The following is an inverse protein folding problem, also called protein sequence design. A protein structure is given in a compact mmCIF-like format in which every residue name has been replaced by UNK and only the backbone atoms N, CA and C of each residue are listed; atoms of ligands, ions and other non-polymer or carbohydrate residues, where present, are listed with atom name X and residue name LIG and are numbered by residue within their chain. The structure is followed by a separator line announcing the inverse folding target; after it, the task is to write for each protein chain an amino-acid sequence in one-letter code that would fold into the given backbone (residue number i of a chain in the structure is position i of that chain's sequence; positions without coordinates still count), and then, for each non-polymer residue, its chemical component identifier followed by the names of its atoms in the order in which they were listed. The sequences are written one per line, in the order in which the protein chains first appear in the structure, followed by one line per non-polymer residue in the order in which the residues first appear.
data_IF_972959011579
#
_entry.id   IF_972959011579
#
_cell.length_a   1.000
_cell.length_b   1.000
_cell.length_c   1.000
_cell.angle_alpha   90.00
_cell.angle_beta   90.00
_cell.angle_gamma   90.00
#
_symmetry.space_group_name_H-M   'P 1'
#
loop_
_entity.id
_entity.type
_entity.pdbx_description
1 polymer ?
#
# COMPACT_ATOMS: atom_id res chain seq x y z
N UNK A 1 -12.53 44.04 23.64
CA UNK A 1 -11.93 45.29 23.23
C UNK A 1 -10.16 44.83 23.83
N UNK A 2 -9.36 45.34 22.66
CA UNK A 2 -7.90 45.57 23.60
C UNK A 2 -7.54 46.74 24.75
N UNK A 3 -7.01 46.56 25.64
CA UNK A 3 -7.15 47.75 26.24
C UNK A 3 -5.35 48.30 27.12
N UNK A 4 -4.84 49.01 27.54
CA UNK A 4 -4.04 49.28 28.32
C UNK A 4 -3.99 49.88 29.39
N UNK A 5 -3.82 49.06 30.25
CA UNK A 5 -3.82 49.88 32.03
C UNK A 5 -2.36 50.24 32.19
N UNK A 6 -2.58 51.31 32.63
CA UNK A 6 -1.06 51.68 34.04
C UNK A 6 -1.21 50.64 35.00
N UNK A 7 -0.39 50.21 35.58
CA UNK A 7 -0.06 49.74 37.10
C UNK A 7 1.44 50.28 37.20
N UNK A 8 1.30 50.52 38.97
CA UNK A 8 2.51 50.60 39.41
C UNK A 8 3.23 49.57 40.64
N UNK A 9 3.72 48.68 40.33
CA UNK A 9 4.33 47.52 40.81
C UNK A 9 5.50 47.71 41.73
N UNK A 10 5.87 47.51 42.71
CA UNK A 10 7.12 47.53 43.04
C UNK A 10 7.78 48.99 43.20
N UNK A 11 7.20 50.24 43.31
CA UNK A 11 7.59 51.88 42.66
C UNK A 11 8.03 51.97 41.85
N UNK A 12 7.95 50.93 40.56
CA UNK A 12 7.86 51.16 39.06
C UNK A 12 6.54 51.02 38.20
N UNK A 13 6.24 52.17 37.45
CA UNK A 13 5.17 52.06 36.47
C UNK A 13 5.41 51.38 35.32
N UNK A 14 4.50 49.99 35.24
CA UNK A 14 4.56 49.23 34.36
C UNK A 14 3.27 49.02 33.58
N UNK A 15 2.83 48.89 32.18
CA UNK A 15 1.79 48.76 31.57
C UNK A 15 1.27 47.73 31.08
N UNK A 16 0.13 46.76 30.89
CA UNK A 16 -0.86 46.15 30.92
C UNK A 16 -1.12 45.66 29.92
N UNK A 17 -1.65 45.25 29.05
CA UNK A 17 -2.53 45.12 27.82
C UNK A 17 -2.86 44.23 28.17
N UNK A 18 -4.17 44.18 27.89
CA UNK A 18 -5.97 43.35 27.93
C UNK A 18 -6.39 43.41 26.63
N UNK A 19 -6.60 41.78 26.44
CA UNK A 19 -6.47 41.37 25.01
C UNK A 19 -7.52 40.63 24.94
N UNK A 20 -8.30 39.59 24.19
CA UNK A 20 -9.35 38.55 24.21
C UNK A 20 -8.65 37.84 23.15
N UNK A 21 -8.65 36.34 23.47
CA UNK A 21 -8.08 35.04 22.34
C UNK A 21 -9.46 35.24 21.08
N UNK A 22 -9.40 34.51 20.10
CA UNK A 22 -10.50 34.09 19.15
C UNK A 22 -11.30 33.04 19.74
N UNK A 23 -10.94 32.51 20.79
CA UNK A 23 -12.04 31.95 21.50
C UNK A 23 -12.65 32.66 22.96
N UNK A 24 -12.56 33.78 22.69
CA UNK A 24 -13.27 34.73 23.84
C UNK A 24 -12.38 34.93 25.24
N UNK A 25 -11.46 34.35 25.11
CA UNK A 25 -10.74 34.16 26.81
C UNK A 25 -10.29 35.18 26.68
N UNK A 26 -10.07 35.83 27.82
CA UNK A 26 -9.10 37.10 28.27
C UNK A 26 -7.61 37.03 28.68
N UNK A 27 -7.38 37.36 28.35
CA UNK A 27 -5.22 37.38 28.23
C UNK A 27 -5.10 38.91 28.55
N UNK A 28 -4.01 38.52 29.50
CA UNK A 28 -2.87 39.80 29.34
C UNK A 28 -1.35 39.64 29.51
N UNK A 29 -0.67 40.74 29.33
CA UNK A 29 0.51 41.04 29.29
C UNK A 29 1.58 42.19 29.91
N UNK A 30 2.17 42.08 30.63
CA UNK A 30 2.61 43.52 31.31
C UNK A 30 4.05 43.50 30.60
N UNK A 31 3.95 44.96 30.45
CA UNK A 31 5.21 45.83 29.81
C UNK A 31 6.09 46.91 30.89
N UNK A 32 7.48 47.27 30.49
CA UNK A 32 7.74 48.11 31.39
C UNK A 32 7.85 49.84 30.18
N UNK A 33 7.26 49.38 28.97
CA UNK A 33 7.14 50.31 28.53
C UNK A 33 5.92 50.58 27.73
N UNK A 34 4.89 51.75 27.51
CA UNK A 34 3.22 51.99 27.01
C UNK A 34 3.66 51.52 25.38
N UNK A 35 4.72 51.77 24.41
CA UNK A 35 4.79 51.44 23.34
C UNK A 35 4.74 50.09 23.11
N UNK A 36 5.71 49.20 24.13
CA UNK A 36 5.86 47.81 24.08
C UNK A 36 4.27 47.59 24.12
N UNK A 37 3.63 47.79 24.70
CA UNK A 37 2.15 47.15 25.21
C UNK A 37 1.07 47.39 23.64
N UNK A 38 1.30 48.82 23.22
CA UNK A 38 0.96 48.97 22.22
C UNK A 38 1.43 47.99 20.81
N UNK A 39 2.50 48.02 20.42
CA UNK A 39 2.98 46.91 19.54
C UNK A 39 2.64 45.59 19.80
N UNK A 40 2.46 44.74 20.60
CA UNK A 40 2.00 43.48 21.28
C UNK A 40 0.89 43.54 20.97
N UNK A 41 -0.05 44.57 21.22
CA UNK A 41 -1.66 44.89 20.69
C UNK A 41 -2.20 44.69 19.24
N UNK A 42 -1.28 45.68 18.78
CA UNK A 42 -1.28 45.50 17.32
C UNK A 42 -1.14 44.51 16.79
N UNK A 43 0.42 44.04 17.08
CA UNK A 43 0.39 42.49 16.57
C UNK A 43 -0.46 41.16 17.10
N UNK A 44 -0.98 41.65 18.20
CA UNK A 44 -2.27 40.05 18.78
C UNK A 44 -3.14 40.49 17.19
N UNK A 45 -3.65 41.85 17.42
CA UNK A 45 -4.46 42.42 16.32
C UNK A 45 -4.68 41.29 15.28
N UNK A 46 -3.07 42.13 14.59
CA UNK A 46 -2.95 41.31 13.02
C UNK A 46 -2.98 40.08 13.05
N UNK A 47 -2.29 39.33 14.26
CA UNK A 47 -2.44 37.80 13.65
C UNK A 47 -3.97 36.86 13.95
N UNK A 48 -4.75 37.71 15.27
CA UNK A 48 -6.34 37.17 14.45
C UNK A 48 -6.58 37.55 13.53
N UNK A 49 -6.41 38.59 12.83
CA UNK A 49 -7.07 39.16 11.58
C UNK A 49 -6.71 38.14 10.12
N UNK A 50 -5.27 37.67 10.40
CA UNK A 50 -4.90 36.91 9.50
C UNK A 50 -4.87 35.22 9.80
N UNK A 51 -5.77 34.64 11.37
CA UNK A 51 -5.46 33.72 11.36
C UNK A 51 -4.58 32.81 11.87
N UNK A 52 -3.58 33.65 11.81
CA UNK A 52 -2.24 33.33 12.65
C UNK A 52 -2.02 33.09 13.94
N UNK A 53 -3.05 33.56 14.69
CA UNK A 53 -3.09 34.05 16.57
C UNK A 53 -2.75 32.46 16.96
N UNK A 54 -1.84 32.97 17.53
CA UNK A 54 -1.44 31.29 18.78
C UNK A 54 -1.89 31.76 20.44
N UNK A 55 -2.35 31.13 20.81
CA UNK A 55 -2.30 31.33 22.66
C UNK A 55 -1.72 31.01 23.48
N UNK A 56 -0.39 31.92 23.77
CA UNK A 56 0.60 31.39 24.63
C UNK A 56 0.17 30.57 25.96
N UNK A 57 -0.81 30.60 26.62
CA UNK A 57 -1.38 29.62 27.41
C UNK A 57 -1.53 28.40 26.94
N UNK A 58 -1.67 28.40 25.57
CA UNK A 58 -1.90 26.82 25.04
C UNK A 58 -0.30 26.00 24.42
N UNK A 59 0.31 26.80 24.34
CA UNK A 59 1.67 26.41 23.60
C UNK A 59 2.68 26.21 24.66
N UNK A 60 2.11 26.16 26.05
CA UNK A 60 3.47 25.94 26.95
C UNK A 60 3.52 24.31 27.20
N UNK A 61 1.97 23.53 26.64
CA UNK A 61 1.94 22.30 26.97
C UNK A 61 2.89 21.54 26.52
N UNK A 62 3.73 20.68 27.15
CA UNK A 62 4.79 19.60 26.69
C UNK A 62 4.42 18.72 25.37
N UNK A 63 5.22 18.05 24.51
CA UNK A 63 5.17 17.49 23.69
C UNK A 63 4.73 15.71 23.93
N UNK A 64 4.94 15.83 25.40
CA UNK A 64 5.11 14.22 25.88
C UNK A 64 3.11 14.64 26.49
N UNK A 65 2.68 15.56 27.14
CA UNK A 65 1.67 15.80 27.24
C UNK A 65 0.85 15.56 26.18
N UNK A 66 1.24 16.93 25.22
CA UNK A 66 0.46 16.63 24.04
C UNK A 66 0.15 15.70 23.36
N UNK A 67 0.75 14.74 23.25
CA UNK A 67 1.04 13.00 23.02
C UNK A 67 0.49 11.91 23.03
N UNK A 68 -0.16 12.41 24.64
CA UNK A 68 -1.30 11.37 25.00
C UNK A 68 -2.41 11.78 24.63
N UNK A 69 -2.98 13.19 24.74
CA UNK A 69 -4.14 13.88 24.04
C UNK A 69 -4.45 13.56 22.50
N UNK A 70 -3.01 13.51 21.78
CA UNK A 70 -3.05 12.96 20.70
C UNK A 70 -3.12 11.83 20.25
N UNK A 71 -3.20 10.98 20.79
CA UNK A 71 -3.89 9.48 20.84
C UNK A 71 -4.72 9.12 21.85
N UNK A 72 -5.51 9.61 22.51
CA UNK A 72 -6.74 9.55 22.88
C UNK A 72 -7.48 9.97 21.55
N UNK A 73 -7.50 11.39 20.75
CA UNK A 73 -8.77 11.62 19.95
C UNK A 73 -8.48 10.61 18.78
N UNK A 74 -7.43 9.91 18.57
CA UNK A 74 -7.50 9.02 17.32
C UNK A 74 -8.78 7.51 17.35
N UNK A 75 -9.62 7.56 17.83
CA UNK A 75 -11.11 6.90 18.14
C UNK A 75 -11.34 6.09 16.81
N UNK A 76 -10.93 7.24 15.58
CA UNK A 76 -11.09 6.58 13.98
C UNK A 76 -10.00 5.74 13.39
N UNK A 77 -9.26 5.54 14.18
CA UNK A 77 -8.16 4.29 13.53
C UNK A 77 -8.46 3.26 13.98
N UNK A 78 -7.54 1.90 13.30
CA UNK A 78 -7.78 0.42 13.44
C UNK A 78 -7.03 0.16 14.81
N UNK A 79 -7.22 -0.76 15.67
CA UNK A 79 -6.51 -0.95 17.04
C UNK A 79 -5.11 -0.95 16.49
N UNK A 80 -4.82 -1.90 15.87
CA UNK A 80 -3.72 -2.09 15.13
C UNK A 80 -2.86 -0.76 14.85
N UNK A 81 -3.33 0.07 14.33
CA UNK A 81 -2.54 1.27 13.96
C UNK A 81 -2.76 2.31 15.45
N UNK A 82 -3.54 2.17 15.92
CA UNK A 82 -3.62 3.13 17.46
C UNK A 82 -2.47 2.19 18.41
N UNK A 83 -2.14 1.26 18.50
CA UNK A 83 -1.44 0.45 18.88
C UNK A 83 0.35 0.77 18.44
N UNK A 84 0.35 0.99 16.69
CA UNK A 84 1.59 1.45 16.69
C UNK A 84 1.84 2.77 16.71
N UNK A 85 0.87 3.76 16.63
CA UNK A 85 1.02 5.39 17.20
C UNK A 85 1.43 4.77 18.83
N UNK A 86 0.68 4.73 19.22
CA UNK A 86 1.25 4.39 21.08
C UNK A 86 2.85 4.08 21.07
N UNK A 87 3.39 2.18 20.06
CA UNK A 87 4.30 2.29 20.01
C UNK A 87 5.35 3.05 19.40
N UNK A 88 5.46 4.03 18.81
CA UNK A 88 6.29 5.12 18.07
C UNK A 88 6.50 6.33 19.15
N UNK A 89 4.98 6.41 19.80
CA UNK A 89 5.22 7.88 20.69
C UNK A 89 6.04 7.30 22.09
N UNK A 90 5.93 6.14 22.05
CA UNK A 90 6.36 5.90 23.53
C UNK A 90 8.00 5.26 23.39
N UNK A 91 8.96 5.17 22.07
CA UNK A 91 9.77 4.26 22.04
C UNK A 91 10.72 5.41 21.64
N UNK A 92 10.15 6.27 20.56
CA UNK A 92 11.06 7.25 20.03
C UNK A 92 10.70 8.75 20.04
N UNK A 93 9.74 9.14 20.60
CA UNK A 93 9.43 10.85 20.84
C UNK A 93 9.00 10.95 21.28
N UNK A 94 8.34 10.51 22.89
CA UNK A 94 8.83 10.62 24.45
C UNK A 94 10.16 10.44 24.81
N UNK A 95 11.04 9.70 24.73
CA UNK A 95 12.15 9.92 25.38
C UNK A 95 13.45 11.00 24.89
N UNK A 96 12.60 11.88 23.78
CA UNK A 96 13.63 12.66 23.47
C UNK A 96 13.00 14.19 23.40
N UNK A 97 11.35 13.96 23.38
CA UNK A 97 10.72 15.30 23.49
C UNK A 97 9.76 15.81 24.69
N UNK A 98 9.52 14.58 25.61
CA UNK A 98 8.66 14.69 26.46
C UNK A 98 8.24 15.85 27.27
N UNK A 99 9.39 16.31 27.81
CA UNK A 99 9.39 17.97 28.66
C UNK A 99 9.39 18.95 28.07
N UNK A 100 9.70 18.70 26.58
CA UNK A 100 9.85 20.04 25.46
C UNK A 100 8.80 20.25 25.59
N UNK A 101 8.78 21.89 25.87
CA UNK A 101 7.21 22.59 25.29
C UNK A 101 6.80 22.52 23.80
N UNK A 102 5.66 22.38 23.37
CA UNK A 102 5.62 22.52 21.59
C UNK A 102 5.91 24.20 21.45
N UNK A 103 5.73 25.07 21.65
CA UNK A 103 6.32 26.27 21.23
C UNK A 103 7.81 26.39 21.00
N UNK A 104 9.06 24.98 22.12
CA UNK A 104 9.97 25.24 21.75
C UNK A 104 10.97 23.88 20.81
N UNK A 105 10.06 23.45 20.24
CA UNK A 105 10.68 22.86 19.18
C UNK A 105 10.68 23.58 17.94
N UNK A 106 12.14 23.17 17.22
CA UNK A 106 11.76 23.66 16.23
C UNK A 106 12.63 22.78 15.26
N UNK A 107 12.59 23.29 13.54
CA UNK A 107 12.59 22.46 12.80
C UNK A 107 13.84 22.13 12.37
N UNK A 108 15.04 22.45 13.36
CA UNK A 108 16.49 22.13 13.50
C UNK A 108 17.00 20.98 14.11
N UNK A 109 15.87 21.23 15.71
CA UNK A 109 15.63 20.05 16.04
C UNK A 109 15.34 18.90 15.78
N UNK A 110 14.21 18.78 15.15
CA UNK A 110 13.66 18.04 14.20
C UNK A 110 14.33 17.60 13.51
N UNK A 111 14.98 17.73 12.72
CA UNK A 111 15.80 17.31 11.36
C UNK A 111 16.87 16.72 12.19
N UNK A 112 17.88 17.29 13.46
CA UNK A 112 19.03 16.57 14.34
C UNK A 112 18.17 15.29 15.09
N UNK A 113 16.86 15.31 15.30
CA UNK A 113 16.44 13.89 15.51
C UNK A 113 16.08 13.23 14.71
N UNK A 114 15.74 13.27 13.27
CA UNK A 114 15.83 12.61 12.26
C UNK A 114 17.01 11.87 12.08
N UNK A 115 17.79 12.91 11.87
CA UNK A 115 19.47 12.05 11.70
C UNK A 115 20.09 11.41 12.75
N UNK A 116 19.65 11.43 14.04
CA UNK A 116 19.89 10.19 14.89
C UNK A 116 19.37 9.24 14.88
N UNK A 117 18.07 9.09 14.75
CA UNK A 117 17.02 7.76 14.21
C UNK A 117 18.01 7.26 12.67
N UNK A 118 18.63 7.82 12.09
CA UNK A 118 18.80 6.75 10.58
C UNK A 118 20.12 5.94 10.87
N UNK A 119 20.95 6.65 12.47
CA UNK A 119 21.80 5.93 12.77
C UNK A 119 21.80 4.24 13.39
N UNK A 120 20.00 4.50 13.76
CA UNK A 120 19.54 2.90 14.56
C UNK A 120 18.50 2.29 13.13
N UNK A 121 17.95 3.02 13.14
CA UNK A 121 16.50 3.01 12.22
C UNK A 121 16.68 2.74 10.84
N UNK A 122 15.86 1.35 9.74
CA UNK A 122 15.76 1.73 8.36
C UNK A 122 15.09 3.24 8.10
N UNK A 123 15.50 3.47 6.85
CA UNK A 123 14.69 4.36 6.06
C UNK A 123 13.13 4.19 6.01
N UNK A 124 12.73 3.67 6.09
CA UNK A 124 11.14 3.00 5.79
C UNK A 124 10.80 3.24 7.16
N UNK A 125 10.94 3.16 8.68
CA UNK A 125 11.29 3.01 9.70
C UNK A 125 11.01 4.35 10.21
N UNK A 126 11.99 5.32 10.01
CA UNK A 126 12.66 7.02 10.10
C UNK A 126 11.15 7.47 9.70
N UNK A 127 10.49 7.36 8.29
CA UNK A 127 9.76 7.82 7.65
C UNK A 127 8.59 7.80 8.34
N UNK A 128 8.24 6.48 8.88
CA UNK A 128 7.12 6.00 9.00
C UNK A 128 7.16 7.18 11.19
N UNK A 129 8.07 6.94 11.76
CA UNK A 129 8.29 7.35 13.31
C UNK A 129 8.21 9.23 12.87
N UNK A 130 8.57 9.94 11.96
CA UNK A 130 8.79 11.06 11.41
C UNK A 130 6.96 11.31 11.23
N UNK A 131 6.97 10.71 10.46
CA UNK A 131 5.15 10.87 10.20
C UNK A 131 4.02 11.17 11.48
N UNK A 132 4.13 9.85 12.40
CA UNK A 132 3.72 10.54 13.69
C UNK A 132 3.75 11.51 14.26
N UNK A 133 4.97 11.84 14.62
CA UNK A 133 5.77 13.03 15.00
C UNK A 133 5.13 14.28 14.01
N UNK A 134 5.03 14.56 12.83
CA UNK A 134 4.49 15.40 11.58
C UNK A 134 2.91 15.16 12.04
N UNK A 135 1.77 14.28 11.84
CA UNK A 135 0.73 14.38 12.30
C UNK A 135 0.03 15.11 13.78
N UNK A 136 0.72 14.49 14.93
CA UNK A 136 0.71 15.39 15.97
C UNK A 136 1.08 16.76 16.22
N UNK A 137 2.25 17.25 15.61
CA UNK A 137 2.30 18.87 15.41
C UNK A 137 1.31 19.50 14.28
N UNK A 138 0.42 18.80 13.20
CA UNK A 138 -0.54 18.81 12.66
C UNK A 138 -1.59 19.25 12.92
N UNK A 139 -2.09 18.40 13.98
CA UNK A 139 -3.62 18.48 15.41
C UNK A 139 -3.01 19.85 15.88
N UNK A 140 -1.71 20.09 16.39
CA UNK A 140 -1.24 21.04 16.89
C UNK A 140 -1.12 22.17 16.71
N UNK A 141 -0.60 22.69 15.30
CA UNK A 141 -1.73 23.68 14.31
C UNK A 141 -2.92 23.76 14.15
N UNK A 142 -3.41 23.31 13.92
CA UNK A 142 -5.00 23.12 13.83
C UNK A 142 -6.19 23.30 15.29
N UNK A 143 -5.05 23.27 16.17
CA UNK A 143 -5.66 23.32 17.55
C UNK A 143 -5.33 24.71 18.40
N UNK A 144 -4.62 25.56 17.08
CA UNK A 144 -4.30 26.87 17.51
C UNK A 144 -3.04 26.99 18.72
N UNK A 145 -2.50 25.55 18.65
CA UNK A 145 -1.13 26.20 19.89
C UNK A 145 0.15 26.09 18.71
N UNK A 146 0.33 26.10 17.86
CA UNK A 146 1.54 26.41 16.89
C UNK A 146 0.96 26.96 15.69
N UNK A 147 1.88 27.74 15.52
CA UNK A 147 1.19 28.99 13.69
C UNK A 147 1.66 27.99 12.78
N UNK A 148 2.40 26.57 12.75
CA UNK A 148 3.12 25.86 11.68
C UNK A 148 3.24 24.56 12.23
N UNK A 149 3.90 23.75 11.25
CA UNK A 149 4.24 22.18 11.74
C UNK A 149 5.78 22.24 10.86
N UNK A 150 6.40 22.39 12.06
CA UNK A 150 7.96 22.32 12.54
C UNK A 150 8.33 21.09 11.48
N UNK A 151 8.33 20.11 11.56
CA UNK A 151 8.06 18.37 11.51
C UNK A 151 7.99 18.50 9.51
N UNK A 152 7.27 19.94 9.15
CA UNK A 152 7.28 19.67 7.34
C UNK A 152 8.51 20.09 6.95
N UNK A 153 8.84 19.50 5.62
CA UNK A 153 10.11 19.59 4.66
C UNK A 153 11.65 19.42 5.79
N UNK A 154 11.29 18.74 6.81
CA UNK A 154 12.12 17.88 6.98
C UNK A 154 12.40 16.83 5.77
N UNK A 155 14.07 16.99 5.64
CA UNK A 155 14.84 15.63 4.64
C UNK A 155 14.87 14.40 4.80
N UNK A 156 14.49 13.80 4.73
CA UNK A 156 14.18 12.53 5.58
C UNK A 156 14.56 11.16 4.24
N UNK A 157 15.69 10.43 4.97
CA UNK A 157 16.48 9.46 4.11
C UNK A 157 15.46 8.72 2.88
N UNK A 158 15.95 8.95 1.76
CA UNK A 158 15.11 7.95 0.49
C UNK A 158 14.95 6.39 0.79
N UNK A 159 13.96 5.80 0.86
CA UNK A 159 13.59 4.52 0.91
C UNK A 159 14.38 3.49 0.57
N UNK A 160 15.12 2.68 0.38
CA UNK A 160 15.46 1.77 -0.51
C UNK A 160 14.55 0.76 -0.71
N UNK A 161 14.59 0.82 -2.04
CA UNK A 161 13.54 -0.31 -3.19
C UNK A 161 14.25 -1.43 -3.14
N UNK A 162 13.93 -2.60 -2.20
CA UNK A 162 14.83 -3.69 -2.69
C UNK A 162 13.82 -4.46 -3.46
N UNK A 163 14.69 -5.08 -4.46
CA UNK A 163 14.47 -5.85 -5.51
C UNK A 163 13.40 -7.40 -4.99
N UNK A 164 12.26 -7.11 -5.66
CA UNK A 164 11.30 -8.32 -5.21
C UNK A 164 12.06 -9.86 -6.04
N UNK A 165 12.09 -10.78 -5.16
CA UNK A 165 12.25 -12.16 -5.75
C UNK A 165 10.69 -13.39 -5.47
N UNK A 166 10.49 -13.51 -6.92
CA UNK A 166 9.27 -14.04 -7.13
C UNK A 166 9.80 -15.74 -6.70
N UNK A 167 9.19 -16.19 -6.71
CA UNK A 167 9.54 -17.69 -6.31
C UNK A 167 8.84 -18.63 -7.34
N UNK A 168 9.77 -19.86 -7.72
CA UNK A 168 9.20 -20.51 -9.07
C UNK A 168 7.93 -21.36 -7.93
N UNK A 169 7.32 -22.45 -9.30
CA UNK A 169 6.33 -23.92 -8.50
C UNK A 169 7.42 -24.20 -7.39
N UNK A 170 8.65 -25.11 -8.24
CA UNK A 170 9.43 -25.93 -7.40
C UNK A 170 10.14 -24.84 -5.90
N UNK A 171 10.52 -23.80 -5.98
CA UNK A 171 10.55 -23.48 -5.10
C UNK A 171 9.43 -23.00 -3.88
N UNK A 172 8.30 -23.30 -4.13
CA UNK A 172 7.11 -22.87 -3.27
C UNK A 172 7.08 -24.82 -2.60
N UNK A 173 7.07 -25.59 -4.13
CA UNK A 173 6.89 -27.33 -3.20
C UNK A 173 7.44 -27.24 -2.40
N UNK A 174 9.34 -27.16 -2.78
CA UNK A 174 10.31 -27.09 -1.50
C UNK A 174 10.28 -26.72 0.04
N UNK A 175 10.02 -25.29 -0.30
CA UNK A 175 9.20 -24.68 0.73
C UNK A 175 8.41 -25.10 1.79
N UNK A 176 7.43 -25.63 1.49
CA UNK A 176 5.59 -26.43 1.45
C UNK A 176 6.36 -27.90 2.36
N UNK A 177 6.97 -28.07 1.58
CA UNK A 177 7.40 -30.12 2.30
C UNK A 177 8.73 -29.69 3.08
N UNK A 178 9.31 -28.58 3.49
CA UNK A 178 10.43 -28.29 4.16
C UNK A 178 9.42 -27.57 5.62
N UNK A 179 8.49 -27.26 5.26
CA UNK A 179 7.56 -26.43 6.12
C UNK A 179 6.85 -28.22 7.11
N UNK A 180 6.38 -28.93 6.27
CA UNK A 180 5.87 -30.01 6.48
C UNK A 180 6.63 -31.20 7.27
N UNK A 181 7.76 -31.24 6.64
CA UNK A 181 8.44 -32.17 7.07
C UNK A 181 10.26 -31.87 7.13
N UNK A 182 10.28 -31.07 8.39
CA UNK A 182 11.68 -30.90 8.95
C UNK A 182 12.68 -31.63 8.72
N UNK A 183 13.74 -31.45 8.25
CA UNK A 183 14.94 -32.41 8.42
C UNK A 183 15.56 -32.50 9.92
N UNK A 184 15.40 -31.31 10.22
CA UNK A 184 16.23 -31.41 11.89
C UNK A 184 15.50 -31.09 13.19
N UNK A 185 14.69 -32.21 13.37
CA UNK A 185 13.70 -31.95 14.27
C UNK A 185 14.36 -31.51 15.38
N UNK A 186 15.49 -31.64 16.03
CA UNK A 186 16.41 -31.34 17.07
C UNK A 186 16.19 -29.71 17.10
N UNK A 187 16.15 -28.97 15.94
CA UNK A 187 16.08 -27.62 16.05
C UNK A 187 14.57 -26.87 15.61
N UNK A 188 14.07 -27.78 15.50
CA UNK A 188 12.08 -27.84 15.63
C UNK A 188 11.29 -28.52 16.77
N UNK A 189 11.06 -27.58 18.04
CA UNK A 189 10.10 -27.80 18.66
C UNK A 189 8.95 -28.96 17.53
N UNK A 190 9.06 -30.20 17.90
CA UNK A 190 8.34 -31.15 17.54
C UNK A 190 7.04 -30.82 17.12
N UNK A 191 6.41 -30.54 16.61
CA UNK A 191 5.18 -30.30 15.80
C UNK A 191 4.35 -32.01 15.86
N UNK A 192 3.46 -32.05 16.48
CA UNK A 192 2.63 -33.06 15.43
C UNK A 192 2.36 -32.95 14.28
N UNK A 193 2.15 -33.90 13.76
CA UNK A 193 2.32 -34.36 11.81
C UNK A 193 1.60 -33.49 11.55
N UNK A 194 -0.21 -33.93 12.32
CA UNK A 194 -0.93 -32.29 11.75
C UNK A 194 -0.93 -31.12 11.74
N UNK A 195 0.51 -30.58 12.83
CA UNK A 195 0.57 -29.51 12.78
C UNK A 195 1.43 -29.20 11.52
N UNK A 196 2.23 -29.87 11.29
CA UNK A 196 3.49 -29.87 10.67
C UNK A 196 2.61 -29.47 8.98
N UNK A 197 1.83 -30.68 8.67
CA UNK A 197 0.65 -31.06 7.55
C UNK A 197 -0.33 -29.99 7.50
N UNK A 198 -0.76 -29.38 8.03
CA UNK A 198 -1.25 -27.75 7.94
C UNK A 198 -0.29 -26.70 7.71
N UNK A 199 0.50 -26.75 8.19
CA UNK A 199 1.73 -25.69 7.63
C UNK A 199 2.31 -25.73 6.23
N UNK A 200 2.38 -26.72 5.90
CA UNK A 200 2.56 -27.15 4.42
C UNK A 200 1.49 -26.40 3.47
N UNK A 201 0.25 -27.26 3.92
CA UNK A 201 -0.60 -26.83 3.12
C UNK A 201 -0.98 -25.20 3.48
N UNK A 202 -0.50 -24.41 4.62
CA UNK A 202 -0.46 -22.74 4.16
C UNK A 202 0.56 -22.19 3.87
N UNK A 203 1.61 -22.61 3.42
CA UNK A 203 2.40 -22.42 2.33
C UNK A 203 1.75 -22.15 0.80
N UNK A 204 1.72 -23.57 0.54
CA UNK A 204 0.58 -23.62 -0.69
C UNK A 204 -0.66 -22.69 -1.03
N UNK A 205 -1.43 -22.53 0.22
CA UNK A 205 -2.67 -21.95 0.35
C UNK A 205 -2.27 -20.28 0.03
N UNK A 206 -1.09 -19.26 1.07
CA UNK A 206 -0.65 -18.20 0.64
C UNK A 206 -0.11 -18.35 -0.87
N UNK A 207 0.64 -19.04 -1.15
CA UNK A 207 1.63 -19.06 -2.79
C UNK A 207 0.85 -18.88 -3.94
N UNK A 208 -0.30 -19.55 -3.64
CA UNK A 208 -1.11 -19.45 -4.56
C UNK A 208 -2.64 -18.94 -4.69
N UNK A 209 -3.29 -18.38 -3.73
CA UNK A 209 -4.26 -17.67 -3.57
C UNK A 209 -4.04 -16.22 -3.47
N UNK A 210 -2.55 -16.24 -3.11
CA UNK A 210 -2.38 -14.48 -2.88
C UNK A 210 -3.11 -13.89 -1.45
N UNK A 211 -3.84 -14.61 -0.73
CA UNK A 211 -4.39 -14.33 0.48
C UNK A 211 -3.54 -13.72 1.59
N UNK A 212 -3.75 -12.65 2.25
CA UNK A 212 -3.33 -12.43 3.47
C UNK A 212 -2.94 -13.02 4.50
N UNK A 213 -1.98 -12.86 5.15
CA UNK A 213 -1.96 -14.06 6.16
C UNK A 213 -3.18 -14.04 7.55
N UNK A 214 -3.66 -12.69 7.88
CA UNK A 214 -4.25 -12.56 8.66
C UNK A 214 -6.20 -13.00 7.56
N UNK A 215 -6.05 -12.72 6.68
CA UNK A 215 -7.50 -13.22 6.01
C UNK A 215 -7.68 -14.46 5.52
N UNK A 216 -6.41 -15.03 6.12
CA UNK A 216 -6.08 -16.63 5.93
C UNK A 216 -6.46 -17.49 7.28
N UNK A 217 -6.31 -16.94 8.37
CA UNK A 217 -6.46 -16.84 9.55
C UNK A 217 -7.27 -16.69 10.09
N UNK A 218 -8.52 -15.76 9.34
CA UNK A 218 -9.80 -15.47 9.39
C UNK A 218 -10.82 -16.31 8.97
N UNK A 219 -10.43 -17.40 7.77
CA UNK A 219 -10.94 -17.96 6.98
C UNK A 219 -11.88 -19.43 7.67
N UNK A 220 -13.28 -18.94 7.55
CA UNK A 220 -14.25 -20.11 7.93
C UNK A 220 -14.46 -21.31 6.95
N UNK A 221 -14.85 -22.54 7.26
CA UNK A 221 -14.86 -23.87 6.59
C UNK A 221 -16.23 -23.29 5.40
N UNK A 222 -16.82 -22.81 6.09
CA UNK A 222 -18.38 -22.61 5.04
C UNK A 222 -17.85 -21.59 3.99
N UNK A 223 -16.75 -20.82 4.01
CA UNK A 223 -16.53 -19.87 3.03
C UNK A 223 -15.59 -20.32 1.97
N UNK A 224 -15.28 -21.59 2.17
CA UNK A 224 -14.33 -22.52 1.14
C UNK A 224 -15.35 -23.29 0.35
N UNK A 225 -15.42 -22.96 -1.18
CA UNK A 225 -16.43 -23.77 -2.00
C UNK A 225 -15.31 -24.80 -2.54
N UNK A 226 -15.33 -26.33 -2.62
CA UNK A 226 -14.08 -26.88 -2.80
C UNK A 226 -14.60 -27.21 -4.68
N UNK A 227 -15.80 -27.41 -4.45
CA UNK A 227 -16.38 -27.62 -5.77
C UNK A 227 -15.94 -26.74 -7.09
N UNK A 228 -16.88 -25.67 -6.87
CA UNK A 228 -15.68 -24.24 -7.73
C UNK A 228 -14.80 -24.20 -7.32
N UNK A 229 -13.96 -24.70 -6.50
CA UNK A 229 -12.56 -24.14 -6.16
C UNK A 229 -12.84 -22.63 -6.01
N UNK A 230 -13.23 -22.26 -5.31
CA UNK A 230 -13.13 -20.60 -4.50
C UNK A 230 -13.27 -20.86 -3.05
N UNK A 231 -12.50 -19.52 -2.17
CA UNK A 231 -12.51 -19.36 -1.18
C UNK A 231 -12.99 -17.91 -1.09
N UNK A 232 -13.99 -17.38 -0.14
CA UNK A 232 -14.91 -15.49 0.05
C UNK A 232 -13.70 -15.46 1.48
N UNK A 233 -13.13 -14.42 0.94
CA UNK A 233 -12.59 -13.62 1.70
C UNK A 233 -13.06 -12.47 2.03
N UNK A 234 -13.47 -12.29 3.61
CA UNK A 234 -14.46 -11.21 3.82
C UNK A 234 -14.09 -10.67 5.13
N UNK A 235 -13.07 -11.34 6.17
CA UNK A 235 -12.66 -11.10 7.41
C UNK A 235 -11.01 -11.12 7.25
N UNK A 236 -10.32 -10.13 8.81
CA UNK A 236 -9.31 -10.62 8.79
C UNK A 236 -8.84 -10.82 10.50
N UNK A 237 -8.38 -10.96 10.50
CA UNK A 237 -7.94 -11.39 12.00
C UNK A 237 -6.24 -10.91 12.33
N UNK A 238 -6.39 -10.06 13.15
CA UNK A 238 -4.42 -9.38 13.64
C UNK A 238 -4.47 -9.76 14.79
N UNK A 239 -3.28 -10.26 15.47
CA UNK A 239 -3.03 -9.67 16.97
C UNK A 239 -2.75 -8.50 17.45
N UNK A 240 -3.47 -7.89 18.81
CA UNK A 240 -3.05 -6.69 19.22
C UNK A 240 -2.60 -6.73 20.75
N UNK A 241 -1.80 -5.72 20.72
CA UNK A 241 -1.12 -6.33 22.47
C UNK A 241 -2.15 -5.85 23.28
N UNK A 242 -1.92 -6.79 24.39
CA UNK A 242 -3.22 -6.94 25.44
C UNK A 242 -4.71 -7.20 25.51
N UNK A 243 -5.27 -7.28 23.66
CA UNK A 243 -6.62 -7.14 23.48
C UNK A 243 -6.51 -8.55 22.65
N UNK A 244 -5.11 -9.25 22.49
CA UNK A 244 -5.46 -10.43 21.68
C UNK A 244 -5.75 -10.71 20.15
N UNK A 245 -6.50 -11.81 20.07
CA UNK A 245 -6.88 -11.61 18.35
C UNK A 245 -8.21 -10.88 18.48
N UNK A 246 -7.35 -9.64 17.63
CA UNK A 246 -8.77 -8.75 16.93
C UNK A 246 -9.27 -8.74 15.41
N UNK A 247 -10.56 -9.22 15.48
CA UNK A 247 -11.58 -9.56 14.09
C UNK A 247 -11.83 -8.24 13.60
N UNK A 248 -11.75 -8.12 12.27
CA UNK A 248 -12.50 -7.14 11.80
C UNK A 248 -12.56 -7.25 10.06
N UNK A 249 -12.90 -6.62 9.16
CA UNK A 249 -12.99 -6.36 8.05
C UNK A 249 -11.60 -6.51 7.08
N UNK A 250 -11.62 -6.75 6.00
CA UNK A 250 -10.64 -6.84 5.18
C UNK A 250 -9.85 -5.36 4.84
N UNK A 251 -8.61 -5.53 4.50
CA UNK A 251 -7.66 -3.87 4.98
C UNK A 251 -8.54 -3.03 3.54
N UNK A 252 -9.23 -3.11 2.70
CA UNK A 252 -10.20 -2.69 1.40
C UNK A 252 -11.76 -2.69 1.88
N UNK A 253 -12.18 -3.12 2.98
CA UNK A 253 -13.12 -3.42 3.34
C UNK A 253 -14.66 -4.03 2.09
N UNK A 254 -14.13 -4.95 1.44
CA UNK A 254 -14.70 -5.55 0.05
C UNK A 254 -14.02 -7.00 0.72
N UNK A 255 -16.11 -7.66 0.27
CA UNK A 255 -15.64 -9.02 -0.11
C UNK A 255 -14.80 -9.41 -1.41
N UNK A 256 -14.34 -10.62 -1.35
CA UNK A 256 -13.44 -10.77 -2.74
C UNK A 256 -13.72 -12.47 -2.74
N UNK A 257 -13.69 -12.92 -3.74
CA UNK A 257 -13.32 -14.30 -3.94
C UNK A 257 -11.84 -14.77 -4.62
N UNK A 258 -11.24 -15.83 -4.25
CA UNK A 258 -9.96 -16.24 -4.98
C UNK A 258 -9.92 -17.47 -5.10
N UNK A 259 -9.38 -17.49 -6.34
CA UNK A 259 -9.11 -19.14 -6.96
C UNK A 259 -8.62 -20.08 -5.75
N UNK A 260 -9.00 -21.54 -6.12
CA UNK A 260 -8.31 -22.35 -5.54
C UNK A 260 -7.71 -23.50 -6.28
N UNK A 261 -6.37 -23.07 -6.71
CA UNK A 261 -5.94 -24.26 -7.91
C UNK A 261 -5.98 -25.69 -7.71
N UNK A 262 -6.73 -27.01 -9.21
CA UNK A 262 -7.07 -27.96 -8.52
C UNK A 262 -6.23 -28.82 -7.37
N UNK A 263 -5.00 -28.59 -7.68
CA UNK A 263 -3.70 -29.31 -6.84
C UNK A 263 -4.04 -29.48 -5.64
N UNK A 264 -4.67 -28.07 -5.15
CA UNK A 264 -4.70 -27.99 -3.87
C UNK A 264 -5.83 -28.55 -3.31
N UNK A 265 -7.09 -29.03 -3.72
CA UNK A 265 -8.23 -29.33 -3.56
C UNK A 265 -8.15 -30.64 -3.18
N UNK A 266 -7.67 -31.75 -3.16
CA UNK A 266 -7.62 -32.91 -2.30
C UNK A 266 -7.31 -32.68 -0.66
N UNK A 267 -6.42 -31.57 -0.68
CA UNK A 267 -5.30 -31.51 0.43
C UNK A 267 -6.28 -31.23 1.01
N UNK A 268 -7.09 -29.87 0.70
CA UNK A 268 -7.76 -28.95 1.57
C UNK A 268 -9.18 -29.85 2.01
N UNK A 269 -9.78 -30.60 1.11
CA UNK A 269 -10.53 -31.63 1.60
C UNK A 269 -10.40 -32.61 2.88
N UNK A 270 -9.16 -33.52 2.59
CA UNK A 270 -8.50 -33.83 3.74
C UNK A 270 -8.25 -32.69 4.75
N UNK A 271 -7.84 -31.94 4.70
CA UNK A 271 -7.88 -30.87 5.50
C UNK A 271 -9.13 -30.40 7.17
N UNK A 272 -10.10 -30.71 5.67
CA UNK A 272 -11.34 -29.99 6.29
C UNK A 272 -11.88 -31.27 6.66
N UNK A 273 -11.64 -32.42 6.40
CA UNK A 273 -12.60 -33.52 7.07
C UNK A 273 -12.99 -33.39 8.71
N UNK A 274 -14.20 -33.52 8.67
CA UNK A 274 -14.69 -33.53 10.15
C UNK A 274 -14.56 -31.98 10.84
N UNK A 275 -14.75 -31.07 9.94
CA UNK A 275 -14.80 -29.73 10.52
C UNK A 275 -15.90 -29.41 10.31
N UNK A 276 -16.48 -28.63 11.11
CA UNK A 276 -18.15 -27.75 10.86
C UNK A 276 -18.05 -26.40 10.22
N UNK A 277 -18.79 -26.26 9.90
CA UNK A 277 -18.78 -24.75 9.00
C UNK A 277 -18.51 -23.67 9.91
N UNK A 278 -18.71 -23.29 10.92
CA UNK A 278 -17.91 -22.06 11.22
C UNK A 278 -16.55 -22.31 12.05
N UNK A 279 -16.29 -23.58 11.54
CA UNK A 279 -14.61 -23.68 12.33
C UNK A 279 -13.88 -23.08 11.08
N UNK A 280 -12.47 -22.29 11.93
CA UNK A 280 -11.54 -21.79 10.86
C UNK A 280 -10.91 -22.78 10.26
N UNK A 281 -10.59 -22.88 8.70
CA UNK A 281 -9.84 -23.28 7.88
C UNK A 281 -8.26 -23.43 8.50
N UNK A 282 -7.55 -22.96 9.18
CA UNK A 282 -6.31 -22.63 9.78
C UNK A 282 -6.31 -22.66 10.97
N UNK A 283 -6.43 -23.02 11.96
CA UNK A 283 -6.59 -23.05 13.29
C UNK A 283 -5.56 -23.80 14.33
N UNK A 284 -5.06 -23.03 15.24
CA UNK A 284 -3.82 -23.27 15.94
C UNK A 284 -4.69 -25.20 16.70
N UNK A 285 -3.57 -25.81 16.74
CA UNK A 285 -4.34 -27.60 16.48
C UNK A 285 -4.69 -27.67 18.06
N UNK A 286 -4.23 -27.00 19.44
CA UNK A 286 -4.54 -27.46 20.18
C UNK A 286 -5.26 -26.17 21.00
N UNK A 287 -5.31 -25.05 20.06
CA UNK A 287 -6.23 -23.93 20.59
C UNK A 287 -7.43 -23.66 19.88
N UNK A 288 -7.85 -24.52 19.07
CA UNK A 288 -8.75 -23.83 17.88
C UNK A 288 -8.89 -22.29 17.54
N UNK A 289 -8.00 -21.63 18.03
CA UNK A 289 -7.49 -20.04 17.92
C UNK A 289 -7.07 -19.70 16.74
N UNK A 290 -7.38 -18.87 15.95
CA UNK A 290 -6.69 -17.92 14.53
C UNK A 290 -5.30 -18.63 14.76
N UNK A 291 -4.42 -19.14 13.46
CA UNK A 291 -3.73 -19.16 13.38
C UNK A 291 -2.64 -18.19 13.45
N UNK A 292 -1.71 -17.88 14.56
CA UNK A 292 -0.61 -16.64 14.79
C UNK A 292 0.45 -16.53 13.52
N UNK A 293 0.57 -15.34 13.03
CA UNK A 293 2.10 -15.52 12.47
C UNK A 293 3.07 -15.81 12.99
N UNK A 294 3.35 -15.09 14.18
CA UNK A 294 4.47 -15.64 15.17
C UNK A 294 4.72 -16.82 15.42
N UNK A 295 3.23 -17.87 15.49
CA UNK A 295 4.12 -19.44 15.58
C UNK A 295 4.08 -19.67 14.49
N UNK A 296 3.61 -19.56 13.02
CA UNK A 296 4.08 -20.33 11.89
C UNK A 296 5.24 -19.73 11.55
N UNK A 297 5.96 -18.55 11.70
CA UNK A 297 7.06 -17.83 11.49
C UNK A 297 8.10 -18.64 12.52
N UNK A 298 7.57 -19.15 13.30
CA UNK A 298 8.72 -20.47 13.59
C UNK A 298 8.96 -21.60 13.03
N UNK A 299 8.22 -22.25 11.93
CA UNK A 299 8.47 -23.17 11.61
C UNK A 299 8.61 -22.88 10.36
N UNK A 300 8.29 -21.85 9.40
CA UNK A 300 8.49 -21.03 8.20
C UNK A 300 10.18 -20.62 8.09
N UNK A 301 10.73 -20.15 9.29
CA UNK A 301 11.81 -19.51 9.00
C UNK A 301 13.14 -20.29 9.23
N UNK A 302 13.23 -21.63 9.55
CA UNK A 302 14.49 -22.69 9.27
C UNK A 302 13.62 -23.38 8.17
N UNK A 303 12.40 -23.50 7.99
CA UNK A 303 12.20 -24.41 6.55
C UNK A 303 12.78 -23.58 5.37
N UNK A 304 12.68 -22.03 5.28
CA UNK A 304 13.42 -20.84 4.16
C UNK A 304 14.89 -21.14 4.26
N UNK A 305 15.33 -20.94 5.49
CA UNK A 305 17.24 -21.03 5.70
C UNK A 305 17.33 -22.70 5.07
N UNK A 306 17.07 -24.10 5.55
CA UNK A 306 16.95 -24.98 4.46
C UNK A 306 16.87 -25.71 3.59
N UNK A 307 16.17 -24.53 2.77
CA UNK A 307 16.64 -24.49 1.25
C UNK A 307 17.05 -23.14 0.42
N UNK A 308 18.01 -22.62 1.35
CA UNK A 308 18.90 -21.54 0.74
C UNK A 308 17.98 -19.74 0.79
N UNK A 309 16.96 -20.14 1.70
CA UNK A 309 15.82 -18.50 1.55
C UNK A 309 16.17 -18.13 2.78
N UNK A 310 17.18 -17.51 3.47
CA UNK A 310 16.85 -17.11 4.86
C UNK A 310 15.95 -15.67 5.00
N UNK A 311 16.13 -14.57 4.01
CA UNK A 311 15.21 -13.51 4.04
C UNK A 311 13.83 -13.81 3.69
N UNK A 312 13.49 -15.01 3.58
CA UNK A 312 12.06 -15.24 2.97
C UNK A 312 10.76 -15.24 4.28
N UNK A 313 10.13 -13.96 4.37
CA UNK A 313 9.01 -13.69 5.04
C UNK A 313 7.43 -14.38 4.47
N UNK A 314 6.63 -14.83 5.28
CA UNK A 314 5.22 -15.09 4.59
C UNK A 314 4.61 -14.61 4.02
N UNK A 315 4.25 -13.30 4.00
CA UNK A 315 3.97 -12.00 3.36
C UNK A 315 4.55 -11.97 1.78
N UNK A 316 5.86 -12.44 1.42
CA UNK A 316 6.40 -12.83 0.08
C UNK A 316 5.94 -14.10 -0.62
N UNK A 317 5.05 -14.97 -0.37
CA UNK A 317 3.92 -16.16 -0.64
C UNK A 317 3.05 -15.12 -1.63
N UNK A 318 2.29 -13.62 -1.06
CA UNK A 318 1.87 -13.34 -1.94
C UNK A 318 2.16 -12.46 -2.59
N UNK A 319 3.32 -11.81 -2.54
CA UNK A 319 4.27 -11.53 -4.10
C UNK A 319 4.43 -12.75 -5.14
N UNK A 320 5.08 -13.92 -4.64
CA UNK A 320 4.61 -15.01 -5.60
C UNK A 320 3.44 -15.45 -5.84
N UNK A 321 2.32 -15.47 -5.35
CA UNK A 321 1.08 -15.74 -5.89
C UNK A 321 0.66 -15.08 -7.01
N UNK A 322 1.34 -13.32 -6.81
CA UNK A 322 0.91 -12.41 -7.89
C UNK A 322 1.66 -12.42 -9.30
N UNK A 323 2.63 -12.83 -8.86
CA UNK A 323 3.91 -13.37 -10.19
C UNK A 323 3.68 -14.71 -11.01
N UNK A 324 2.90 -15.80 -9.99
CA UNK A 324 2.85 -16.54 -10.37
C UNK A 324 1.24 -16.65 -11.55
N UNK A 325 0.37 -15.93 -11.08
CA UNK A 325 -0.62 -15.46 -11.84
C UNK A 325 -0.19 -14.87 -12.80
N UNK A 326 0.10 -14.12 -13.01
CA UNK A 326 0.64 -12.80 -14.46
C UNK A 326 1.40 -14.41 -15.14
N UNK A 327 2.01 -14.91 -14.81
CA UNK A 327 3.08 -15.81 -15.56
C UNK A 327 2.44 -16.74 -16.32
N UNK A 328 0.83 -17.17 -15.43
CA UNK A 328 0.02 -18.29 -16.45
C UNK A 328 -1.00 -17.20 -16.87
N UNK A 329 -0.63 -15.88 -17.78
CA UNK A 329 -1.67 -15.27 -18.64
C UNK A 329 -2.80 -14.30 -17.41
N UNK A 330 -3.13 -14.33 -16.43
CA UNK A 330 -4.11 -12.93 -15.68
C UNK A 330 -3.32 -11.77 -15.77
N UNK A 331 -4.41 -10.83 -16.75
CA UNK A 331 -4.28 -9.56 -16.44
C UNK A 331 -4.62 -9.19 -15.22
N UNK A 332 -4.19 -7.15 -15.42
CA UNK A 332 -3.80 -6.68 -13.87
C UNK A 332 -5.47 -6.53 -12.90
N UNK A 333 -6.38 -6.78 -13.88
CA UNK A 333 -7.79 -6.87 -13.40
C UNK A 333 -8.10 -7.98 -12.44
N UNK A 334 -7.77 -9.12 -13.35
CA UNK A 334 -7.71 -10.28 -12.23
C UNK A 334 -6.81 -10.44 -11.13
N UNK A 335 -5.62 -10.30 -10.98
CA UNK A 335 -4.48 -9.94 -10.25
C UNK A 335 -5.09 -9.13 -8.85
N UNK A 336 -5.60 -7.48 -9.57
CA UNK A 336 -6.38 -6.72 -8.48
C UNK A 336 -7.17 -7.03 -7.59
N UNK A 337 -8.33 -8.37 -8.48
CA UNK A 337 -9.21 -8.89 -7.56
C UNK A 337 -8.64 -9.59 -7.21
N UNK A 338 -7.96 -10.70 -7.49
CA UNK A 338 -7.39 -12.15 -6.48
C UNK A 338 -6.83 -11.31 -5.24
N UNK A 339 -5.93 -10.49 -5.25
CA UNK A 339 -4.96 -9.60 -4.52
C UNK A 339 -5.75 -8.81 -3.37
N UNK A 340 -7.03 -8.15 -3.84
CA UNK A 340 -7.82 -7.30 -3.35
C UNK A 340 -7.72 -6.06 -3.13
N UNK A 341 -6.08 -5.67 -4.21
CA UNK A 341 -6.02 -4.24 -4.09
C UNK A 341 -7.00 -2.93 -4.62
N UNK A 342 -6.77 -1.79 -3.39
CA UNK A 342 -7.87 -1.06 -3.63
C UNK A 342 -7.94 -0.43 -5.12
N UNK A 343 -6.95 -0.22 -6.45
CA UNK A 343 -6.72 0.40 -7.46
C UNK A 343 -5.77 -0.92 -8.29
N UNK A 344 -5.93 -0.64 -9.70
CA UNK A 344 -5.09 -1.18 -10.49
C UNK A 344 -4.23 -0.53 -10.59
N UNK A 345 -3.73 0.58 -10.25
CA UNK A 345 -2.66 1.09 -10.15
C UNK A 345 -1.48 0.58 -9.01
N UNK A 346 -2.24 0.37 -7.93
CA UNK A 346 -1.08 -0.74 -6.65
C UNK A 346 -0.67 -1.88 -7.47
N UNK A 347 -1.34 -2.50 -8.53
CA UNK A 347 -1.16 -3.45 -8.55
C UNK A 347 -0.13 -3.29 -9.70
N UNK A 348 -0.04 -2.53 -10.86
CA UNK A 348 1.31 -1.71 -12.20
C UNK A 348 2.00 -1.28 -11.23
N UNK A 349 2.43 -0.41 -9.74
CA UNK A 349 3.07 -0.37 -9.27
C UNK A 349 4.22 -1.10 -8.82
N UNK A 350 3.35 -2.30 -8.76
CA UNK A 350 4.23 -3.25 -7.76
C UNK A 350 4.77 -4.61 -8.56
N UNK A 351 3.95 -4.88 -9.29
CA UNK A 351 3.91 -5.94 -10.69
C UNK A 351 4.28 -5.25 -12.12
N UNK A 352 4.03 -3.98 -12.23
CA UNK A 352 4.30 -3.61 -13.60
C UNK A 352 4.68 -4.09 -14.78
N UNK A 353 6.37 -4.25 -14.41
CA UNK A 353 7.45 -4.87 -14.64
C UNK A 353 7.45 -6.51 -15.55
N UNK A 354 6.19 -6.97 -14.77
CA UNK A 354 5.80 -8.42 -14.62
C UNK A 354 5.22 -8.52 -15.95
N UNK A 355 4.31 -7.94 -16.87
CA UNK A 355 3.67 -7.24 -17.43
C UNK A 355 4.65 -6.93 -19.06
N UNK A 356 5.56 -6.43 -19.16
CA UNK A 356 6.09 -5.78 -20.26
C UNK A 356 7.17 -7.47 -20.99
N UNK A 357 6.82 -7.26 -22.24
CA UNK A 357 7.16 -8.39 -23.53
C UNK A 357 6.40 -9.09 -23.41
N UNK A 358 4.52 -8.76 -23.55
CA UNK A 358 3.78 -9.98 -23.55
C UNK A 358 3.33 -9.22 -25.25
N UNK A 359 3.86 -8.60 -26.32
CA UNK A 359 3.28 -7.61 -27.28
C UNK A 359 3.39 -9.11 -28.13
N UNK A 360 4.59 -9.79 -28.50
CA UNK A 360 4.52 -11.27 -29.09
C UNK A 360 3.70 -11.99 -28.73
N UNK A 361 3.26 -12.58 -27.78
CA UNK A 361 2.44 -13.54 -26.90
C UNK A 361 0.57 -12.92 -27.63
N UNK A 362 0.53 -11.99 -27.42
CA UNK A 362 -0.92 -11.00 -27.99
C UNK A 362 -0.79 -11.36 -29.12
N UNK A 363 0.37 -10.87 -30.20
CA UNK A 363 -0.02 -10.95 -31.87
C UNK A 363 -0.17 -12.99 -32.39
N UNK A 364 0.95 -13.17 -31.36
CA UNK A 364 0.30 -14.92 -31.93
C UNK A 364 -0.93 -15.62 -31.30
N UNK A 365 -1.37 -14.83 -30.01
CA UNK A 365 -2.60 -15.24 -29.76
C UNK A 365 -3.73 -14.70 -30.67
N UNK A 366 -3.67 -13.57 -31.27
CA UNK A 366 -4.47 -13.15 -32.66
C UNK A 366 -4.20 -13.76 -33.73
N UNK A 367 -3.33 -14.40 -33.63
CA UNK A 367 -3.02 -14.81 -34.83
C UNK A 367 -3.70 -16.37 -34.97
N UNK A 368 -3.51 -16.81 -34.16
CA UNK A 368 -4.33 -18.40 -33.57
C UNK A 368 -5.85 -18.04 -33.49
N UNK A 369 -6.28 -17.39 -32.82
CA UNK A 369 -7.84 -17.02 -32.68
C UNK A 369 -8.13 -17.23 -34.20
N UNK A 370 -8.05 -15.76 -34.93
CA UNK A 370 -7.83 -15.29 -36.57
C UNK A 370 -8.27 -16.94 -37.15
N UNK A 371 -6.91 -18.19 -37.20
CA UNK A 371 -7.02 -19.13 -37.40
C UNK A 371 -8.19 -20.07 -37.52
N UNK A 372 -8.88 -20.05 -36.21
CA UNK A 372 -9.57 -21.30 -35.42
C UNK A 372 -11.27 -20.51 -35.71
N UNK A 373 -10.87 -19.55 -35.97
CA UNK A 373 -12.55 -18.72 -36.99
C UNK A 373 -12.62 -19.18 -38.53
N UNK A 374 -11.28 -19.18 -38.96
CA UNK A 374 -11.11 -19.47 -39.71
C UNK A 374 -11.50 -21.03 -40.22
N UNK A 375 -11.14 -21.67 -39.98
CA UNK A 375 -11.28 -23.22 -39.63
C UNK A 375 -13.12 -23.59 -39.08
N UNK A 376 -13.53 -22.31 -38.44
CA UNK A 376 -15.09 -22.85 -37.66
C UNK A 376 -15.57 -22.32 -39.09
N UNK A 377 -15.49 -21.58 -39.99
CA UNK A 377 -16.58 -20.82 -40.86
C UNK A 377 -16.03 -21.45 -42.46
N UNK A 378 -14.97 -22.62 -42.58
CA UNK A 378 -14.75 -23.69 -43.79
C UNK A 378 -15.69 -24.25 -44.32
N UNK A 379 -16.68 -23.77 -44.61
CA UNK A 379 -18.01 -24.20 -45.66
C UNK A 379 -17.96 -22.80 -47.03
N UNK A 380 -16.79 -23.14 -47.97
CA UNK A 380 -16.80 -21.86 -48.89
C UNK A 380 -16.43 -20.39 -49.33
N UNK A 381 -14.93 -20.18 -48.82
CA UNK A 381 -14.73 -19.06 -49.30
C UNK A 381 -12.89 -19.81 -49.67
N UNK A 382 -12.30 -19.36 -51.01
CA UNK A 382 -11.26 -19.83 -51.44
C UNK A 382 -9.64 -19.22 -50.26
N UNK A 383 -8.82 -20.13 -50.60
CA UNK A 383 -7.68 -19.95 -49.76
C UNK A 383 -6.60 -18.52 -49.62
N UNK A 384 -6.05 -18.31 -48.87
CA UNK A 384 -4.90 -17.89 -48.78
C UNK A 384 -4.27 -16.73 -49.26
N UNK A 385 -4.03 -15.60 -48.02
CA UNK A 385 -2.91 -14.54 -48.17
C UNK A 385 -1.79 -15.03 -47.21
N UNK A 386 -0.67 -14.81 -47.48
CA UNK A 386 0.42 -15.52 -46.97
C UNK A 386 0.92 -14.46 -45.22
N UNK A 387 0.56 -14.51 -44.09
CA UNK A 387 1.75 -13.94 -43.03
C UNK A 387 3.26 -13.91 -43.26
N UNK A 388 3.75 -12.82 -43.46
CA UNK A 388 4.83 -12.65 -43.09
C UNK A 388 5.96 -13.03 -42.05
N UNK A 389 6.69 -13.69 -41.92
CA UNK A 389 7.55 -14.48 -41.02
C UNK A 389 8.92 -13.39 -41.42
N UNK A 390 9.65 -13.00 -40.55
CA UNK A 390 10.87 -12.85 -40.67
C UNK A 390 11.73 -13.57 -39.71
N UNK A 391 12.73 -14.09 -40.40
CA UNK A 391 13.89 -14.91 -40.66
C UNK A 391 14.53 -14.04 -39.52
N UNK A 392 15.26 -15.18 -38.40
CA UNK A 392 16.65 -14.43 -37.36
C UNK A 392 17.27 -13.52 -38.45
N UNK A 393 18.01 -13.42 -39.91
CA UNK A 393 18.99 -12.73 -40.51
C UNK A 393 18.26 -11.90 -40.97
N UNK A 394 16.91 -11.01 -40.84
CA UNK A 394 16.67 -10.36 -41.22
C UNK A 394 16.14 -10.17 -42.64
N UNK A 395 15.85 -11.19 -43.64
CA UNK A 395 15.90 -11.56 -44.79
C UNK A 395 14.58 -11.84 -44.91
N UNK A 396 13.56 -11.17 -45.98
CA UNK A 396 12.44 -11.71 -45.92
C UNK A 396 12.17 -13.06 -46.50
N UNK A 397 11.16 -13.89 -46.14
CA UNK A 397 10.68 -15.15 -46.75
C UNK A 397 10.57 -14.85 -48.48
N UNK A 398 10.58 -15.91 -48.97
CA UNK A 398 9.95 -16.12 -50.19
C UNK A 398 8.67 -15.76 -50.71
N UNK A 399 7.87 -15.64 -49.30
CA UNK A 399 6.14 -15.64 -49.52
C UNK A 399 6.19 -14.21 -49.45
N UNK A 400 6.93 -13.33 -48.65
CA UNK A 400 7.10 -11.79 -48.52
C UNK A 400 7.81 -11.48 -50.03
N UNK A 401 8.78 -11.66 -50.17
CA UNK A 401 9.55 -11.44 -51.67
C UNK A 401 8.46 -11.00 -52.37
N UNK A 402 7.40 -12.37 -52.66
CA UNK A 402 6.40 -12.40 -53.83
C UNK A 402 5.25 -11.43 -53.62
N UNK A 403 5.17 -11.06 -52.11
CA UNK A 403 4.47 -10.37 -52.37
C UNK A 403 4.36 -9.06 -52.50
N UNK A 404 5.53 -8.12 -52.57
CA UNK A 404 6.67 -7.14 -52.64
C UNK A 404 6.56 -6.82 -54.41
N UNK A 405 6.64 -8.42 -54.94
CA UNK A 405 6.28 -8.46 -56.70
C UNK A 405 5.43 -7.94 -56.83
N UNK A 406 4.50 -8.63 -56.43
CA UNK A 406 2.97 -8.22 -56.45
C UNK A 406 2.14 -7.19 -56.47
N UNK A 407 2.90 -6.08 -55.55
CA UNK A 407 2.50 -4.59 -55.62
C UNK A 407 3.14 -3.96 -55.63
N UNK A 408 4.28 -4.67 -56.33
CA UNK A 408 5.28 -3.76 -57.49
C UNK A 408 4.60 -3.21 -58.91
N UNK A 409 4.19 -4.92 -59.26
CA UNK A 409 3.57 -5.02 -60.68
C UNK A 409 2.28 -4.44 -60.45
N UNK A 410 1.55 -3.94 -59.47
CA UNK A 410 0.00 -2.97 -59.68
C UNK A 410 -0.99 -4.15 -59.25
N UNK A 411 -0.81 -5.31 -59.23
CA UNK A 411 -1.93 -6.38 -58.95
C UNK A 411 -2.49 -5.97 -58.06
N UNK A 412 -2.12 -5.57 -56.57
CA UNK A 412 -2.41 -5.50 -55.05
C UNK A 412 -1.98 -3.94 -54.99
N UNK A 413 -3.03 -3.78 -54.54
CA UNK A 413 -3.34 -2.04 -54.04
C UNK A 413 -2.04 -2.22 -52.72
N UNK A 414 -1.36 -1.07 -52.52
CA UNK A 414 -0.23 -1.09 -51.62
C UNK A 414 -0.59 -0.21 -50.47
N UNK A 415 -0.76 -0.82 -49.95
CA UNK A 415 -1.44 -0.81 -48.62
C UNK A 415 -0.47 -1.07 -46.81
N UNK A 416 1.24 -1.25 -47.86
CA UNK A 416 2.28 -1.03 -46.76
C UNK A 416 3.26 0.03 -46.55
N UNK A 417 2.93 0.66 -45.11
CA UNK A 417 3.75 1.55 -45.33
C UNK A 417 5.28 1.32 -45.60
N UNK A 418 6.04 2.44 -45.62
CA UNK A 418 7.67 2.19 -45.55
C UNK A 418 8.02 1.80 -44.12
N UNK A 419 9.21 1.51 -44.03
CA UNK A 419 9.40 1.14 -42.96
C UNK A 419 9.50 2.10 -42.19
N UNK A 420 9.44 3.57 -42.17
CA UNK A 420 9.64 4.66 -41.59
C UNK A 420 8.41 5.51 -41.20
N UNK A 421 7.23 4.94 -40.51
CA UNK A 421 6.17 5.25 -40.51
C UNK A 421 5.05 4.86 -40.88
N UNK A 422 3.82 4.16 -39.97
CA UNK A 422 2.80 3.69 -40.33
C UNK A 422 1.61 4.42 -40.13
N UNK A 423 1.52 5.04 -41.23
CA UNK A 423 0.11 5.71 -41.39
C UNK A 423 -0.92 5.08 -41.81
N UNK A 424 -2.07 4.58 -40.86
CA UNK A 424 -2.93 4.02 -41.13
C UNK A 424 -4.21 5.09 -41.59
N UNK A 425 -4.28 5.00 -42.93
CA UNK A 425 -5.69 5.89 -43.48
C UNK A 425 -6.80 5.01 -43.05
N UNK A 426 -7.58 5.17 -41.95
CA UNK A 426 -8.80 4.93 -41.38
C UNK A 426 -10.21 5.96 -42.43
N UNK A 427 -10.62 4.94 -43.01
CA UNK A 427 -11.90 5.16 -44.31
C UNK A 427 -12.95 5.55 -42.99
N UNK A 428 -13.46 6.77 -43.63
CA UNK A 428 -14.27 7.57 -42.86
C UNK A 428 -15.71 6.87 -43.19
N UNK A 429 -16.11 6.21 -41.26
CA UNK A 429 -17.20 6.23 -41.01
C UNK A 429 -17.82 7.32 -40.89
N UNK A 430 -19.43 7.24 -41.47
CA UNK A 430 -19.72 8.86 -41.38
C UNK A 430 -20.90 8.39 -40.09
N UNK A 431 -20.45 9.09 -39.16
CA UNK A 431 -21.20 9.49 -37.52
C UNK A 431 -20.51 10.04 -36.52
N UNK A 432 -21.41 10.93 -36.66
CA UNK A 432 -21.38 11.74 -35.52
C UNK A 432 -20.03 12.32 -34.83
N UNK A 433 -19.84 13.46 -35.08
CA UNK A 433 -18.46 14.35 -34.64
C UNK A 433 -18.89 14.63 -32.96
N UNK A 434 -18.13 14.35 -31.84
CA UNK A 434 -18.03 14.76 -30.91
C UNK A 434 -18.05 15.98 -30.87
N UNK A 435 -18.56 17.31 -30.16
CA UNK A 435 -18.23 18.08 -29.53
C UNK A 435 -16.95 18.52 -28.75
N UNK A 436 -16.33 20.24 -29.09
CA UNK A 436 -15.43 20.27 -28.17
C UNK A 436 -15.59 20.47 -27.26
N UNK A 437 -14.66 20.33 -26.25
CA UNK A 437 -14.68 20.40 -24.76
C UNK A 437 -14.39 22.32 -24.59
N UNK A 438 -15.51 23.26 -24.60
CA UNK A 438 -14.94 24.23 -24.26
C UNK A 438 -13.95 24.50 -22.73
N UNK A 439 -12.82 25.11 -23.44
CA UNK A 439 -11.64 25.47 -22.15
C UNK A 439 -12.40 26.91 -21.30
N UNK A 440 -13.09 26.94 -20.66
CA UNK A 440 -13.35 28.09 -20.02
C UNK A 440 -12.06 28.78 -19.46
N UNK A 441 -11.92 29.99 -20.24
CA UNK A 441 -11.05 31.14 -20.10
C UNK A 441 -11.73 32.04 -18.96
N UNK A 442 -10.93 32.01 -18.12
CA UNK A 442 -10.86 33.38 -17.48
C UNK A 442 -10.80 34.58 -17.64
N UNK A 443 -11.50 35.40 -17.88
CA UNK A 443 -11.68 36.63 -18.09
C UNK A 443 -11.43 37.47 -16.80
N UNK A 444 -10.47 38.16 -16.74
CA UNK A 444 -10.41 39.27 -15.84
C UNK A 444 -11.27 40.52 -15.89
N UNK A 445 -12.46 40.94 -15.43
CA UNK A 445 -12.82 42.04 -15.09
C UNK A 445 -11.82 43.48 -14.67
N UNK A 446 -12.09 44.57 -14.83
CA UNK A 446 -11.33 45.61 -13.99
C UNK A 446 -12.61 46.19 -13.86
N UNK A 447 -12.63 47.26 -12.36
CA UNK A 447 -13.38 48.41 -12.07
C UNK A 447 -13.98 47.73 -10.57
#
# INVERSE_FOLDING_TARGET
MASIEKRVREGRTVWRAHYRTPAGHQRNKTFNRKVDAERFLATVESSKNTGSYIDPALSRITVGDWAELWLDGQTQVKATTHERYEGVVRKHIQPTWSNVKLAAVSHSDVQAWVTRLTKTQSPASVRKIHRVLSMMLDMAVRDGRLSRNVAAQVNLPRPVKHERRYRTHAQVDALAHACGYPSDVSKHRAHDERTNEMYRLVVLFLAYTGVRFGEMAALRVRRVDLAKRRAVIAESVTPVQGKGMVWGTTKTHQRREVPIPRFLVEDLARHLANREPDDLVFAGIRSGKPLRVSAFRKAFRPAAESIGMPDLYPHELRHTAASLAIASGADVKVVQQMLGHGSATMTLDTYGHLFENRLDEVADAMDLARTSERQGTASDVPAELPVARVLPDGQPDERWSRLLELISAGQIPNVIGTPNGIRTRATAVKGRRPRPLDDGGFGARPA
#
